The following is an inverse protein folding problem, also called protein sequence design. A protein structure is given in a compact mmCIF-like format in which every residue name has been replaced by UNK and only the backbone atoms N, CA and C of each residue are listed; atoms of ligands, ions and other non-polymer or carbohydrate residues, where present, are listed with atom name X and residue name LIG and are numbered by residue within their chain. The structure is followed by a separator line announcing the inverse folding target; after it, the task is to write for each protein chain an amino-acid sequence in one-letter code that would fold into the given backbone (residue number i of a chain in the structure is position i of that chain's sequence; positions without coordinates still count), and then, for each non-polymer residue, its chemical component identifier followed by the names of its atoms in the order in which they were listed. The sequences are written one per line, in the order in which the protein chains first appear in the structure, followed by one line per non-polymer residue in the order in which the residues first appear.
data_IF_105609200173
#
_entry.id   IF_105609200173
#
_cell.length_a   1.000
_cell.length_b   1.000
_cell.length_c   1.000
_cell.angle_alpha   90.00
_cell.angle_beta   90.00
_cell.angle_gamma   90.00
#
_symmetry.space_group_name_H-M   'P 1'
#
loop_
_entity.id
_entity.type
_entity.pdbx_description
1 polymer ?
#
# COMPACT_ATOMS: atom_id res chain seq x y z
N UNK A 1 4.58 -5.30 19.78
CA UNK A 1 4.79 -3.89 20.00
C UNK A 1 3.40 -2.65 19.77
N UNK A 2 3.30 -1.97 20.78
CA UNK A 2 2.00 -0.75 20.10
C UNK A 2 2.41 0.16 19.18
N UNK A 3 2.27 0.52 18.19
CA UNK A 3 2.41 2.00 17.79
C UNK A 3 2.21 3.51 18.45
N UNK A 4 3.22 4.11 18.49
CA UNK A 4 2.98 5.65 19.33
C UNK A 4 1.90 6.11 18.47
N UNK A 5 0.83 6.75 19.44
CA UNK A 5 -0.25 7.75 18.57
C UNK A 5 0.52 8.63 17.35
N UNK A 6 1.59 9.12 17.33
CA UNK A 6 1.91 10.01 16.64
C UNK A 6 2.11 9.03 15.15
N UNK A 7 2.92 8.46 15.26
CA UNK A 7 2.71 7.24 14.25
C UNK A 7 1.52 6.63 12.85
N UNK A 8 0.64 6.25 14.31
CA UNK A 8 -1.05 5.64 13.69
C UNK A 8 -1.22 7.03 13.29
N UNK A 9 -1.50 8.33 13.04
CA UNK A 9 -1.89 9.24 12.39
C UNK A 9 -1.10 9.33 11.04
N UNK A 10 0.68 9.14 10.93
CA UNK A 10 1.02 9.15 10.25
C UNK A 10 0.53 8.00 8.50
N UNK A 11 0.60 6.58 9.51
CA UNK A 11 0.52 5.61 8.70
C UNK A 11 -1.38 5.42 8.09
N UNK A 12 -2.03 5.91 9.03
CA UNK A 12 -3.24 5.73 8.28
C UNK A 12 -3.60 6.97 7.31
N UNK A 13 -2.75 7.88 7.42
CA UNK A 13 -2.47 8.80 6.04
C UNK A 13 -1.89 8.53 4.71
N UNK A 14 -0.83 7.64 5.40
CA UNK A 14 -0.42 7.02 3.96
C UNK A 14 -1.04 5.80 3.91
N UNK A 15 -1.96 5.34 4.29
CA UNK A 15 -2.54 4.25 3.75
C UNK A 15 -3.58 4.77 2.89
N UNK A 16 -4.37 5.37 3.30
CA UNK A 16 -5.48 6.25 2.34
C UNK A 16 -4.50 6.64 0.87
N UNK A 17 -3.85 7.19 1.34
CA UNK A 17 -3.27 8.33 0.12
C UNK A 17 -3.23 6.84 -1.00
N UNK A 18 -1.99 5.94 -0.39
CA UNK A 18 -1.67 5.05 -1.75
C UNK A 18 -2.79 4.02 -1.62
N UNK A 19 -3.33 3.75 -0.73
CA UNK A 19 -4.81 2.67 -1.56
C UNK A 19 -5.43 3.63 -2.59
N UNK A 20 -5.62 5.29 -2.38
CA UNK A 20 -6.67 5.73 -3.85
C UNK A 20 -5.18 5.53 -5.06
N UNK A 21 -4.53 5.98 -4.64
CA UNK A 21 -3.06 6.06 -6.04
C UNK A 21 -2.96 4.98 -6.31
N UNK A 22 -3.18 3.49 -6.21
CA UNK A 22 -2.75 2.32 -6.09
C UNK A 22 -3.88 1.96 -6.77
N UNK A 23 -4.93 1.78 -6.98
CA UNK A 23 -6.57 1.86 -7.09
C UNK A 23 -6.75 2.61 -8.74
N UNK A 24 -6.31 3.96 -8.28
CA UNK A 24 -6.50 4.58 -9.45
C UNK A 24 -5.52 4.60 -10.61
N UNK A 25 -4.10 4.24 -10.05
CA UNK A 25 -3.14 3.69 -11.12
C UNK A 25 -3.41 2.37 -11.71
N UNK A 26 -3.60 1.46 -11.24
CA UNK A 26 -4.15 -0.22 -12.03
C UNK A 26 -5.58 0.25 -13.04
N UNK A 27 -6.16 0.63 -12.37
CA UNK A 27 -7.81 0.99 -13.37
C UNK A 27 -7.35 2.01 -14.59
N UNK A 28 -6.41 2.94 -14.74
CA UNK A 28 -5.55 3.17 -15.62
C UNK A 28 -5.04 2.26 -16.60
N UNK A 29 -3.89 1.49 -15.60
CA UNK A 29 -3.23 0.71 -16.78
C UNK A 29 -3.80 -0.37 -17.55
N UNK A 30 -5.15 -0.59 -16.81
CA UNK A 30 -5.46 -1.68 -17.74
C UNK A 30 -6.97 -1.34 -18.26
N UNK A 31 -7.12 0.21 -18.50
CA UNK A 31 -8.25 0.67 -19.43
C UNK A 31 -7.38 1.29 -20.51
N UNK A 32 -6.09 0.97 -20.10
CA UNK A 32 -4.86 1.74 -21.70
C UNK A 32 -3.88 0.49 -22.32
N UNK A 33 -4.60 -0.70 -21.41
CA UNK A 33 -3.94 -1.90 -22.01
C UNK A 33 -2.30 -2.15 -21.81
N UNK A 34 -2.05 -1.66 -21.14
CA UNK A 34 -1.01 -1.88 -20.51
C UNK A 34 -0.63 -2.60 -19.55
N UNK A 35 -1.79 -3.09 -18.96
CA UNK A 35 -1.99 -4.64 -18.46
C UNK A 35 -3.12 -5.30 -18.97
N UNK A 36 -3.15 -6.58 -18.34
CA UNK A 36 -4.00 -7.67 -18.30
C UNK A 36 -5.42 -7.61 -18.12
N UNK A 37 -6.35 -7.74 -18.89
CA UNK A 37 -7.63 -6.98 -18.63
C UNK A 37 -8.48 -7.57 -17.00
N UNK A 38 -7.81 -8.78 -16.52
CA UNK A 38 -8.45 -9.71 -15.82
C UNK A 38 -7.64 -9.25 -14.41
N UNK A 39 -6.77 -7.92 -14.62
CA UNK A 39 -6.24 -7.18 -13.09
C UNK A 39 -7.22 -6.66 -12.73
N UNK A 40 -7.09 -7.54 -10.91
CA UNK A 40 -8.26 -6.20 -10.26
C UNK A 40 -7.75 -5.16 -9.55
N UNK A 41 -8.54 -4.22 -10.16
CA UNK A 41 -8.36 -2.86 -9.26
C UNK A 41 -7.86 -2.16 -8.23
N UNK A 42 -8.72 -2.97 -7.18
CA UNK A 42 -9.14 -2.97 -5.91
C UNK A 42 -7.52 -3.96 -5.08
N UNK A 43 -7.13 -3.40 -4.48
CA UNK A 43 -5.83 -3.75 -3.65
C UNK A 43 -6.15 -3.68 -2.47
N UNK A 44 -6.16 -4.52 -1.35
CA UNK A 44 -5.89 -4.47 -0.06
C UNK A 44 -4.57 -3.72 0.40
N UNK A 45 -4.62 -2.50 0.66
CA UNK A 45 -2.79 -2.00 1.62
C UNK A 45 -3.30 -1.93 3.50
N UNK A 46 -2.33 -2.33 3.88
CA UNK A 46 -2.54 -2.41 5.43
C UNK A 46 -0.59 -1.88 5.95
N UNK A 47 -1.05 -0.93 6.80
CA UNK A 47 0.53 -0.93 7.45
C UNK A 47 0.87 -2.22 8.42
N UNK A 48 1.89 -2.22 7.96
CA UNK A 48 2.66 -3.37 8.25
C UNK A 48 4.26 -3.72 8.40
N UNK A 49 4.39 -4.77 8.70
CA UNK A 49 6.16 -4.75 9.25
C UNK A 49 6.79 -5.35 8.05
N UNK A 50 7.93 -4.45 7.52
CA UNK A 50 8.59 -4.96 6.40
C UNK A 50 10.38 -4.96 6.87
N UNK A 51 10.46 -6.04 6.54
CA UNK A 51 12.45 -5.73 6.61
C UNK A 51 13.18 -6.42 5.22
N UNK A 52 14.02 -5.32 4.86
CA UNK A 52 15.10 -5.85 3.82
C UNK A 52 16.27 -7.19 4.31
N UNK A 53 16.80 -7.10 3.55
CA UNK A 53 17.74 -8.53 3.91
C UNK A 53 18.78 -7.60 4.94
N UNK A 54 19.10 -7.67 6.15
CA UNK A 54 20.06 -7.32 7.06
C UNK A 54 19.65 -6.05 7.45
N UNK A 55 18.44 -5.37 7.11
CA UNK A 55 18.03 -4.35 7.99
C UNK A 55 17.00 -4.12 9.27
N UNK A 56 16.58 -3.43 9.98
CA UNK A 56 15.95 -3.75 10.84
C UNK A 56 14.27 -3.74 10.71
N UNK A 57 13.56 -4.22 11.15
CA UNK A 57 11.72 -4.09 10.75
C UNK A 57 11.55 -2.58 10.54
N UNK A 58 10.87 -2.29 9.52
CA UNK A 58 9.74 -1.08 9.25
C UNK A 58 9.05 -1.15 9.61
N UNK A 59 7.95 -0.21 9.89
CA UNK A 59 6.55 0.01 9.53
C UNK A 59 6.42 1.14 8.01
N UNK A 60 5.47 -0.22 6.98
CA UNK A 60 5.61 0.44 5.38
C UNK A 60 3.94 0.01 5.60
N UNK A 61 3.21 0.75 4.47
CA UNK A 61 2.08 0.22 3.69
C UNK A 61 2.62 -0.96 3.10
N UNK A 62 2.14 -2.12 2.59
CA UNK A 62 2.32 -2.99 2.59
C UNK A 62 0.77 -3.94 1.99
N UNK A 63 1.00 -4.81 0.69
CA UNK A 63 -0.36 -5.70 0.65
C UNK A 63 -0.72 -6.60 1.79
N UNK A 64 -2.02 -6.38 1.62
CA UNK A 64 -2.46 -7.42 2.74
C UNK A 64 -2.12 -9.06 2.17
#
# INVERSE_FOLDING_TARGET
MKMKPQYQTRYELLHESYQKWLTGFTRHAVSWGVCHPNIYYFHNLTPGWVSFNGEKPEIAIVPQ
#
